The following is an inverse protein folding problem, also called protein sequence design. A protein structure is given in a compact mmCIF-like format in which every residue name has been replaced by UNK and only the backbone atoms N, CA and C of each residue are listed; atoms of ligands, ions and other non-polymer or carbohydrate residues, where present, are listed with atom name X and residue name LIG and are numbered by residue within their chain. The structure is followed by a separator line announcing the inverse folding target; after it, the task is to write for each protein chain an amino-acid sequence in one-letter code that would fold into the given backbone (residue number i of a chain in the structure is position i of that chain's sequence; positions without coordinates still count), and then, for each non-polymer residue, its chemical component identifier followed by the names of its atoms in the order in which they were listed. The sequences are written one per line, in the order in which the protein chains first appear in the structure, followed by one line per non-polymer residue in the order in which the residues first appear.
data_IF_630055756239
#
_entry.id   IF_630055756239
#
_cell.length_a   1.000
_cell.length_b   1.000
_cell.length_c   1.000
_cell.angle_alpha   90.00
_cell.angle_beta   90.00
_cell.angle_gamma   90.00
#
_symmetry.space_group_name_H-M   'P 1'
#
loop_
_entity.id
_entity.type
_entity.pdbx_description
1 polymer ?
#
# COMPACT_ATOMS: atom_id res chain seq x y z
N UNK A 1 24.99 6.61 -18.51
CA UNK A 1 25.00 7.67 -17.98
C UNK A 1 24.83 7.13 -16.26
N UNK A 2 26.03 7.48 -15.98
CA UNK A 2 26.13 7.08 -14.38
C UNK A 2 25.41 8.32 -13.28
N UNK A 3 24.75 7.90 -12.57
CA UNK A 3 23.92 8.82 -11.10
C UNK A 3 25.28 9.12 -10.47
N UNK A 4 25.34 10.57 -10.39
CA UNK A 4 26.58 11.15 -9.65
C UNK A 4 26.60 10.80 -7.96
N UNK A 5 27.36 10.02 -7.28
CA UNK A 5 28.05 9.58 -5.99
C UNK A 5 27.02 10.85 -5.35
N UNK A 6 27.40 12.22 -5.80
CA UNK A 6 26.30 13.31 -4.65
C UNK A 6 24.63 13.11 -4.74
N UNK A 7 24.07 12.87 -5.85
CA UNK A 7 22.80 12.46 -5.98
C UNK A 7 22.01 10.93 -5.47
N UNK A 8 23.07 10.06 -5.30
CA UNK A 8 23.38 8.85 -4.08
C UNK A 8 23.10 9.26 -3.03
N UNK A 9 24.14 10.22 -2.47
CA UNK A 9 23.99 10.13 -1.27
C UNK A 9 23.07 11.52 -0.90
N UNK A 10 22.34 12.26 -1.55
CA UNK A 10 20.98 13.25 -1.33
C UNK A 10 19.88 12.29 -1.32
N UNK A 11 19.93 11.42 -2.27
CA UNK A 11 18.70 10.47 -1.65
C UNK A 11 18.61 9.23 -0.52
N UNK A 12 19.95 9.13 -0.21
CA UNK A 12 19.97 7.92 1.14
C UNK A 12 20.19 9.21 2.27
N UNK A 13 20.15 10.49 2.26
CA UNK A 13 19.56 11.13 3.12
C UNK A 13 18.12 11.50 3.19
N UNK A 14 17.59 11.92 2.24
CA UNK A 14 15.72 11.51 2.09
C UNK A 14 15.31 10.68 2.82
N UNK A 15 15.83 9.55 2.29
CA UNK A 15 15.32 7.86 2.40
C UNK A 15 15.64 7.61 4.45
N UNK A 16 16.55 8.48 4.64
CA UNK A 16 16.85 8.33 6.65
C UNK A 16 15.90 8.94 7.13
N UNK A 17 15.80 10.12 6.26
CA UNK A 17 14.83 11.46 6.84
C UNK A 17 13.43 11.06 7.01
N UNK A 18 12.76 10.47 6.13
CA UNK A 18 11.53 9.53 5.63
C UNK A 18 11.29 8.69 6.66
N UNK A 19 12.02 7.96 6.64
CA UNK A 19 12.26 6.77 7.77
C UNK A 19 12.25 7.34 9.17
N UNK A 20 12.82 7.91 9.99
CA UNK A 20 12.72 8.36 11.42
C UNK A 20 11.40 9.23 11.29
N UNK A 21 10.74 9.97 10.47
CA UNK A 21 9.62 10.51 10.42
C UNK A 21 8.42 9.95 9.66
N UNK A 22 8.04 8.51 9.90
CA UNK A 22 7.42 7.48 9.48
C UNK A 22 5.45 8.17 9.79
N UNK A 23 4.79 8.49 8.92
CA UNK A 23 3.71 8.66 9.11
C UNK A 23 2.48 7.79 8.22
N UNK A 24 1.43 7.62 9.14
CA UNK A 24 -0.17 6.32 8.67
C UNK A 24 -0.59 7.00 7.29
N UNK A 25 -1.57 6.18 6.50
CA UNK A 25 -2.18 6.13 5.77
C UNK A 25 -3.08 7.75 5.58
N UNK A 26 -3.08 8.79 4.83
CA UNK A 26 -3.97 9.78 4.73
C UNK A 26 -3.35 10.98 6.37
N UNK A 27 -2.25 10.73 7.09
CA UNK A 27 -1.91 11.62 7.92
C UNK A 27 -0.47 12.08 7.58
N UNK A 28 -0.06 11.76 6.07
CA UNK A 28 1.51 12.05 5.94
C UNK A 28 1.71 13.51 5.52
N UNK A 29 1.17 14.27 6.40
CA UNK A 29 1.19 15.64 6.50
C UNK A 29 2.92 16.09 6.31
N UNK A 30 3.82 15.63 7.38
CA UNK A 30 5.16 16.26 7.03
C UNK A 30 6.00 15.51 5.98
N UNK A 31 5.76 14.63 5.90
CA UNK A 31 5.96 13.42 4.35
C UNK A 31 5.94 14.45 3.27
N UNK A 32 4.15 14.84 2.73
CA UNK A 32 3.75 15.52 1.75
C UNK A 32 4.32 16.68 1.83
N UNK A 33 4.31 17.52 2.62
CA UNK A 33 4.75 18.64 2.60
C UNK A 33 6.34 19.25 2.14
N UNK A 34 7.42 18.12 2.84
CA UNK A 34 8.45 17.59 2.52
C UNK A 34 8.85 17.44 1.41
N UNK A 35 8.00 16.73 0.55
CA UNK A 35 7.97 16.06 -0.68
C UNK A 35 7.51 17.30 -1.75
N UNK A 36 6.56 18.44 -1.54
CA UNK A 36 6.47 19.31 -1.95
C UNK A 36 7.30 20.79 -1.74
N UNK A 37 8.17 20.74 -0.60
CA UNK A 37 9.13 21.23 -0.70
C UNK A 37 10.41 21.29 -1.54
N UNK A 38 10.61 19.90 -1.87
CA UNK A 38 11.88 19.55 -2.40
C UNK A 38 11.45 19.51 -3.72
N UNK A 39 10.19 19.22 -4.26
CA UNK A 39 10.12 19.18 -5.80
C UNK A 39 9.57 20.85 -5.92
N UNK A 40 9.73 21.49 -5.18
CA UNK A 40 9.28 23.30 -5.92
C UNK A 40 10.66 23.56 -5.65
N UNK A 41 11.46 23.43 -5.11
CA UNK A 41 12.84 23.71 -4.91
C UNK A 41 13.78 22.98 -6.03
N UNK A 42 13.11 22.02 -6.87
CA UNK A 42 14.10 21.80 -8.53
C UNK A 42 13.39 22.34 -9.44
N UNK A 43 12.32 23.49 -9.28
CA UNK A 43 11.39 24.22 -10.30
C UNK A 43 10.34 23.26 -10.75
N UNK A 44 10.36 22.38 -10.35
CA UNK A 44 8.79 21.86 -10.45
C UNK A 44 7.84 22.62 -10.30
N UNK A 45 6.70 22.19 -11.20
CA UNK A 45 5.10 23.08 -10.81
C UNK A 45 4.53 21.69 -9.76
N UNK A 46 4.26 21.98 -8.76
CA UNK A 46 3.18 21.31 -7.66
C UNK A 46 2.41 21.57 -7.64
N UNK A 47 1.79 20.55 -7.56
CA UNK A 47 0.18 20.45 -6.54
C UNK A 47 -0.25 19.65 -5.46
N UNK A 48 -0.79 20.14 -4.43
CA UNK A 48 -0.82 19.48 -3.21
C UNK A 48 -2.24 19.08 -3.01
N UNK A 49 -2.46 18.21 -2.15
CA UNK A 49 -3.86 18.10 -1.74
C UNK A 49 -4.75 17.04 -2.20
N UNK A 50 -3.89 16.76 -3.74
CA UNK A 50 -5.13 15.48 -4.12
C UNK A 50 -4.45 14.26 -3.05
N UNK A 51 -6.03 13.42 -2.89
CA UNK A 51 -6.41 12.67 -2.24
C UNK A 51 -6.10 13.07 -0.52
N UNK A 52 -6.34 14.29 -0.54
CA UNK A 52 -5.35 14.67 1.20
C UNK A 52 -4.07 14.90 1.08
N UNK A 53 -3.37 14.01 0.99
CA UNK A 53 -1.89 14.44 1.04
C UNK A 53 -1.00 14.03 0.10
N UNK A 54 -1.48 13.56 -1.18
CA UNK A 54 -1.03 13.64 -2.02
C UNK A 54 -0.15 14.29 -2.86
N UNK A 55 0.71 14.20 -3.56
CA UNK A 55 1.52 15.81 -4.21
C UNK A 55 1.80 15.14 -5.85
N UNK A 56 1.78 16.33 -6.87
CA UNK A 56 2.13 16.14 -8.21
C UNK A 56 2.94 17.15 -8.46
N UNK A 57 3.79 16.42 -9.32
CA UNK A 57 4.84 17.72 -9.93
C UNK A 57 5.13 17.33 -11.47
N UNK A 58 5.19 18.71 -11.87
CA UNK A 58 4.87 18.51 -13.66
C UNK A 58 6.31 19.28 -14.11
N UNK A 59 7.30 18.41 -14.44
CA UNK A 59 8.21 19.15 -15.60
C UNK A 59 7.79 18.69 -16.90
N UNK A 60 7.81 19.87 -17.92
CA UNK A 60 7.50 19.80 -19.42
C UNK A 60 9.36 20.03 -19.75
N UNK A 61 9.37 19.61 -20.76
CA UNK A 61 10.83 19.89 -22.06
C UNK A 61 10.32 19.67 -23.26
N UNK A 62 9.85 20.67 -23.55
CA UNK A 62 8.62 20.56 -25.24
C UNK A 62 8.00 19.62 -25.83
N UNK A 63 7.57 19.41 -26.90
CA UNK A 63 7.00 18.53 -27.30
C UNK A 63 7.36 17.12 -27.08
N UNK A 64 6.70 15.99 -26.78
CA UNK A 64 7.13 15.06 -26.49
C UNK A 64 6.09 13.90 -25.81
N UNK A 65 6.35 12.69 -25.21
CA UNK A 65 5.53 11.43 -24.57
C UNK A 65 5.15 12.54 -23.60
N UNK A 66 3.84 12.25 -22.74
CA UNK A 66 3.74 12.56 -21.46
C UNK A 66 3.58 11.02 -20.67
N UNK A 67 4.37 10.98 -19.41
CA UNK A 67 4.53 9.84 -18.92
C UNK A 67 4.44 10.11 -17.51
N UNK A 68 3.99 9.01 -16.59
CA UNK A 68 3.72 9.21 -15.16
C UNK A 68 5.16 8.45 -14.58
N UNK A 69 5.62 9.24 -13.23
CA UNK A 69 6.65 8.26 -12.23
C UNK A 69 5.67 8.19 -11.17
N UNK A 70 5.68 7.18 -10.64
CA UNK A 70 4.92 6.96 -9.19
C UNK A 70 5.57 6.29 -7.95
N UNK A 71 5.58 6.66 -6.98
CA UNK A 71 5.95 6.51 -5.40
C UNK A 71 4.58 6.37 -4.14
N UNK A 72 4.59 6.01 -3.84
CA UNK A 72 3.65 5.53 -2.05
C UNK A 72 4.72 6.49 -1.41
N UNK A 73 4.24 6.66 -0.31
CA UNK A 73 4.63 7.41 0.88
C UNK A 73 4.30 7.23 1.81
N UNK A 74 3.26 6.46 2.31
CA UNK A 74 3.03 6.02 4.10
C UNK A 74 3.72 4.97 4.35
N UNK A 75 3.26 4.79 5.59
CA UNK A 75 3.95 4.04 6.73
C UNK A 75 3.00 3.15 7.51
N UNK A 76 3.39 2.09 8.17
CA UNK A 76 2.84 1.11 8.40
C UNK A 76 2.57 0.84 10.13
N UNK A 77 1.17 0.54 10.83
CA UNK A 77 1.42 0.72 12.38
C UNK A 77 2.48 -0.46 13.05
N UNK A 78 3.84 -0.64 12.72
CA UNK A 78 4.60 -1.38 13.53
C UNK A 78 5.12 -1.05 13.84
N UNK A 79 6.05 -1.31 15.29
CA UNK A 79 6.83 -0.79 16.14
C UNK A 79 8.24 -0.96 15.50
N UNK A 80 8.98 0.17 15.10
CA UNK A 80 10.39 -0.52 14.69
C UNK A 80 11.45 -1.10 16.15
N UNK A 81 11.78 -2.54 15.82
CA UNK A 81 12.98 -3.49 16.07
C UNK A 81 14.14 -2.75 16.30
N UNK A 82 14.74 -2.20 15.22
CA UNK A 82 15.92 -1.86 14.58
C UNK A 82 16.51 -0.88 15.53
N UNK A 83 18.14 -1.06 15.33
CA UNK A 83 18.99 0.01 15.93
C UNK A 83 19.71 1.06 15.18
N UNK A 84 19.35 1.30 13.94
CA UNK A 84 19.55 1.77 13.18
C UNK A 84 20.12 3.67 13.44
N UNK A 85 21.10 3.91 13.19
CA UNK A 85 20.88 5.89 13.38
C UNK A 85 19.49 6.54 13.06
N UNK A 86 18.75 5.89 12.25
CA UNK A 86 17.59 6.66 11.47
C UNK A 86 16.32 5.90 11.76
N UNK A 87 16.42 5.60 13.05
CA UNK A 87 14.81 4.47 13.22
C UNK A 87 13.61 5.58 13.69
N UNK A 88 12.89 5.15 13.11
CA UNK A 88 11.76 5.81 13.51
C UNK A 88 11.81 6.60 14.77
N UNK A 89 11.33 7.47 14.43
CA UNK A 89 10.97 8.47 16.08
C UNK A 89 9.30 8.43 16.15
N UNK A 90 8.62 8.28 15.28
CA UNK A 90 7.01 7.98 15.96
C UNK A 90 7.15 7.18 16.06
N UNK A 91 6.62 6.62 18.00
CA UNK A 91 6.21 5.21 18.17
C UNK A 91 5.12 4.12 17.96
N UNK A 92 5.48 3.10 17.26
CA UNK A 92 4.51 2.21 16.87
C UNK A 92 4.08 2.78 15.29
N UNK A 93 4.85 3.07 14.83
CA UNK A 93 4.93 3.63 13.20
C UNK A 93 6.08 3.36 12.73
N UNK A 94 5.98 2.42 11.32
CA UNK A 94 7.46 2.20 10.81
C UNK A 94 6.71 2.03 9.26
N UNK A 95 8.36 2.71 8.55
CA UNK A 95 8.36 2.32 7.23
C UNK A 95 8.84 0.65 7.00
N UNK A 96 7.98 0.10 7.08
CA UNK A 96 8.17 -1.61 6.78
C UNK A 96 8.06 -2.41 5.54
N UNK A 97 7.63 -1.52 4.47
CA UNK A 97 7.03 -1.64 2.95
C UNK A 97 8.33 -0.79 1.85
N UNK A 98 8.64 0.01 2.74
CA UNK A 98 9.91 0.82 2.09
C UNK A 98 9.30 1.68 0.92
N UNK A 99 8.68 2.51 1.57
CA UNK A 99 7.93 3.35 0.83
C UNK A 99 8.54 4.68 1.00
N UNK A 100 8.90 4.56 1.94
CA UNK A 100 10.67 5.88 2.27
C UNK A 100 11.82 6.12 1.27
N UNK A 101 11.98 4.60 0.62
CA UNK A 101 12.48 4.25 -0.49
C UNK A 101 12.14 4.58 -1.64
N UNK A 102 10.89 4.12 -1.87
CA UNK A 102 10.19 4.69 -3.36
C UNK A 102 10.29 6.20 -3.13
N UNK A 103 10.12 6.87 -2.23
CA UNK A 103 9.71 8.46 -2.14
C UNK A 103 11.04 9.21 -2.77
N UNK A 104 12.19 8.84 -1.90
CA UNK A 104 13.54 8.97 -2.18
C UNK A 104 14.33 8.54 -3.53
N UNK A 105 13.76 7.61 -4.01
CA UNK A 105 14.05 7.24 -5.44
C UNK A 105 13.32 8.45 -6.39
N UNK A 106 12.20 8.90 -6.37
CA UNK A 106 11.53 9.25 -7.05
C UNK A 106 11.92 10.94 -6.84
N UNK A 107 11.93 11.59 -5.89
CA UNK A 107 12.54 12.78 -5.70
C UNK A 107 14.13 12.71 -6.39
N UNK A 108 14.79 11.76 -6.48
CA UNK A 108 15.88 12.02 -7.23
C UNK A 108 16.27 12.00 -8.56
N UNK A 109 15.55 10.78 -9.16
CA UNK A 109 14.92 11.04 -10.74
C UNK A 109 14.31 12.51 -10.79
N UNK A 110 13.27 13.41 -10.38
CA UNK A 110 13.20 14.36 -10.27
C UNK A 110 13.60 15.31 -10.78
N UNK A 111 14.74 15.50 -9.34
CA UNK A 111 15.70 16.83 -9.34
C UNK A 111 16.73 16.71 -10.11
N UNK A 112 17.35 14.97 -10.87
CA UNK A 112 18.20 14.32 -11.73
C UNK A 112 17.48 15.28 -13.80
N UNK A 113 16.37 14.44 -13.57
CA UNK A 113 15.61 15.30 -14.92
C UNK A 113 15.47 16.85 -15.17
N UNK A 114 15.11 17.43 -13.80
CA UNK A 114 15.20 19.08 -13.99
C UNK A 114 16.38 19.73 -13.97
N UNK A 115 17.50 19.17 -13.79
CA UNK A 115 18.78 19.36 -13.97
C UNK A 115 19.37 19.34 -15.21
N UNK A 116 19.17 18.59 -15.49
CA UNK A 116 20.11 17.70 -17.29
C UNK A 116 18.86 18.07 -17.60
N UNK A 117 17.57 17.93 -18.23
CA UNK A 117 16.66 17.93 -19.35
C UNK A 117 17.04 16.91 -20.54
N UNK A 118 17.33 16.01 -20.20
CA UNK A 118 18.17 14.75 -21.52
C UNK A 118 17.04 14.50 -21.56
N UNK A 119 15.83 15.06 -22.06
CA UNK A 119 14.93 14.08 -22.61
C UNK A 119 13.91 15.19 -23.46
N UNK A 120 12.51 14.38 -23.89
CA UNK A 120 11.58 15.62 -24.54
C UNK A 120 10.50 15.21 -24.12
N UNK A 121 9.27 16.17 -23.87
CA UNK A 121 7.91 15.85 -23.63
C UNK A 121 8.11 15.89 -22.21
N UNK A 122 6.74 15.75 -21.37
CA UNK A 122 6.54 16.26 -19.94
C UNK A 122 6.58 14.87 -18.96
N UNK A 123 6.85 15.40 -17.41
CA UNK A 123 7.07 14.02 -16.77
C UNK A 123 6.31 14.35 -15.64
N UNK A 124 5.16 13.69 -15.11
CA UNK A 124 4.58 13.79 -13.65
C UNK A 124 4.95 13.00 -12.79
N UNK A 125 5.49 13.20 -11.76
CA UNK A 125 5.89 12.79 -10.64
C UNK A 125 4.95 13.08 -9.06
N UNK A 126 4.03 11.22 -9.31
CA UNK A 126 3.07 11.44 -8.42
C UNK A 126 3.64 10.48 -7.56
N UNK A 127 3.38 11.38 -6.34
CA UNK A 127 3.72 10.47 -4.78
C UNK A 127 2.31 10.39 -4.52
N UNK A 128 1.68 9.40 -4.28
CA UNK A 128 0.55 8.88 -3.51
C UNK A 128 0.93 8.35 -2.21
N UNK A 129 -0.48 9.19 -1.49
CA UNK A 129 -0.66 8.00 0.18
C UNK A 129 -1.08 7.37 0.21
N UNK A 130 -1.70 6.63 1.02
CA UNK A 130 -2.29 5.74 1.84
C UNK A 130 -2.55 4.48 0.86
N UNK A 131 -1.48 4.10 0.76
CA UNK A 131 -1.38 2.48 -0.39
C UNK A 131 -1.52 1.16 0.52
N UNK A 132 -1.40 1.26 2.28
CA UNK A 132 -1.51 -0.25 2.97
C UNK A 132 -2.35 -0.12 3.11
N UNK A 133 -3.85 -0.40 2.15
CA UNK A 133 -4.96 -1.06 2.31
C UNK A 133 -6.27 0.14 2.40
N UNK A 134 -5.78 1.42 2.30
CA UNK A 134 -6.30 3.03 2.70
C UNK A 134 -6.74 2.90 0.86
N UNK A 135 -6.39 3.18 0.05
CA UNK A 135 -7.01 3.36 -1.34
C UNK A 135 -6.71 4.52 -1.72
N UNK A 136 -5.28 4.83 -1.26
CA UNK A 136 -4.70 6.67 -1.54
C UNK A 136 -4.86 6.60 -3.24
N UNK A 137 -4.66 5.49 -4.05
CA UNK A 137 -4.72 5.30 -5.51
C UNK A 137 -5.93 5.56 -5.82
N UNK A 138 -6.94 5.05 -5.58
CA UNK A 138 -8.24 5.23 -5.95
C UNK A 138 -9.15 6.97 -5.57
N UNK A 139 -8.60 7.07 -4.68
CA UNK A 139 -9.20 8.66 -4.48
C UNK A 139 -8.47 9.75 -4.87
N UNK A 140 -7.25 9.39 -5.46
CA UNK A 140 -6.55 9.97 -6.28
C UNK A 140 -7.27 10.05 -8.39
N UNK A 141 -7.38 8.94 -8.35
CA UNK A 141 -7.69 9.03 -9.66
C UNK A 141 -9.73 9.50 -9.37
N UNK A 142 -10.51 9.27 -8.54
CA UNK A 142 -11.70 10.26 -7.94
C UNK A 142 -11.60 11.75 -8.50
N UNK A 143 -10.54 12.06 -7.36
CA UNK A 143 -9.92 13.37 -7.52
C UNK A 143 -9.63 14.07 -8.65
N UNK A 144 -9.73 13.05 -9.87
CA UNK A 144 -9.11 13.90 -10.74
C UNK A 144 -7.76 13.78 -11.55
N UNK A 145 -6.84 12.81 -10.65
CA UNK A 145 -5.22 12.56 -11.55
C UNK A 145 -5.03 12.67 -12.73
N UNK A 146 -5.86 11.57 -13.23
CA UNK A 146 -5.84 11.65 -15.28
C UNK A 146 -6.18 12.72 -16.01
N UNK A 147 -7.16 13.72 -15.20
CA UNK A 147 -7.88 14.66 -15.74
C UNK A 147 -7.01 15.88 -15.61
N UNK A 148 -6.37 16.53 -14.10
CA UNK A 148 -5.36 17.45 -14.26
C UNK A 148 -3.96 17.23 -14.71
N UNK A 149 -3.70 15.72 -14.63
CA UNK A 149 -2.50 15.10 -15.36
C UNK A 149 -2.55 14.33 -16.40
N UNK A 150 -3.33 14.68 -17.23
CA UNK A 150 -3.01 13.58 -18.46
C UNK A 150 -1.91 13.43 -19.28
N UNK A 151 -1.74 11.76 -19.29
CA UNK A 151 -0.60 11.02 -19.50
C UNK A 151 -0.89 9.65 -20.32
N UNK A 152 0.06 9.18 -21.10
CA UNK A 152 0.45 8.00 -21.99
C UNK A 152 -0.01 7.34 -20.96
N UNK A 153 1.38 6.92 -20.04
CA UNK A 153 2.23 5.84 -19.35
C UNK A 153 2.06 6.09 -17.97
N UNK A 154 2.14 5.18 -17.46
CA UNK A 154 2.39 5.20 -15.64
C UNK A 154 3.46 4.25 -15.27
N UNK A 155 4.38 4.97 -14.44
CA UNK A 155 5.73 3.26 -14.11
C UNK A 155 5.99 3.68 -12.98
N UNK A 156 5.75 2.61 -11.80
CA UNK A 156 6.14 2.36 -10.80
C UNK A 156 7.53 1.40 -9.99
N UNK A 157 7.93 1.26 -9.18
CA UNK A 157 8.96 0.21 -8.42
C UNK A 157 9.04 -0.07 -7.13
N UNK A 158 8.47 -1.14 -7.17
CA UNK A 158 8.62 -1.51 -5.29
C UNK A 158 9.94 -2.47 -5.01
N UNK A 159 10.46 -1.71 -3.84
CA UNK A 159 12.02 -2.60 -3.78
C UNK A 159 11.12 -4.23 -2.92
N UNK A 160 11.92 -5.30 -3.56
CA UNK A 160 11.68 -6.85 -3.56
C UNK A 160 12.16 -7.78 -2.28
N UNK A 161 12.35 -7.28 -1.10
CA UNK A 161 13.05 -8.34 -0.52
C UNK A 161 13.37 -9.64 -1.00
N UNK A 162 14.46 -9.88 -1.29
CA UNK A 162 15.03 -11.44 -1.96
C UNK A 162 15.52 -11.38 -3.37
N UNK A 163 14.87 -10.34 -3.82
CA UNK A 163 15.81 -9.87 -5.05
C UNK A 163 17.35 -9.49 -5.24
N UNK A 164 17.94 -9.93 -6.02
CA UNK A 164 19.55 -9.81 -5.52
C UNK A 164 19.76 -8.44 -6.03
N UNK A 165 20.25 -7.21 -5.49
CA UNK A 165 21.02 -6.18 -5.37
C UNK A 165 21.67 -5.58 -7.11
N UNK A 166 21.03 -5.23 -7.84
CA UNK A 166 21.15 -4.43 -9.18
C UNK A 166 20.24 -5.68 -10.22
N UNK A 167 19.71 -6.47 -9.63
CA UNK A 167 17.93 -7.24 -10.54
C UNK A 167 16.98 -6.49 -10.56
N UNK A 168 16.39 -6.30 -11.77
CA UNK A 168 15.06 -5.40 -11.72
C UNK A 168 13.83 -6.66 -12.44
N UNK A 169 12.79 -7.17 -11.68
CA UNK A 169 12.11 -8.08 -12.05
C UNK A 169 10.30 -7.21 -13.03
N UNK A 170 10.28 -8.13 -14.22
CA UNK A 170 9.50 -7.36 -14.76
C UNK A 170 8.13 -8.32 -14.96
N UNK A 171 7.48 -8.34 -15.43
CA UNK A 171 6.12 -9.25 -16.03
C UNK A 171 4.68 -8.64 -16.93
N UNK A 172 5.02 -9.20 -17.79
CA UNK A 172 3.97 -8.63 -18.99
C UNK A 172 2.42 -8.78 -18.77
N UNK A 173 2.08 -9.80 -17.92
CA UNK A 173 1.14 -9.84 -17.05
C UNK A 173 0.72 -9.27 -15.84
N UNK A 174 -0.55 -10.23 -15.14
CA UNK A 174 -0.88 -10.03 -13.87
C UNK A 174 1.18 -10.07 -12.91
N UNK A 175 1.07 -9.05 -11.79
CA UNK A 175 2.32 -9.24 -11.33
C UNK A 175 1.86 -9.50 -9.87
N UNK A 176 0.79 -8.93 -9.40
CA UNK A 176 0.31 -8.90 -8.00
C UNK A 176 -1.37 -9.73 -7.78
N UNK A 177 -1.43 -10.48 -7.13
CA UNK A 177 -3.25 -10.69 -6.42
C UNK A 177 -4.15 -9.42 -6.41
N UNK A 178 -5.54 -9.64 -7.10
CA UNK A 178 -5.93 -9.02 -5.66
C UNK A 178 -6.31 -9.51 -4.36
N UNK A 179 -6.64 -8.10 -3.41
CA UNK A 179 -7.10 -8.54 -2.13
C UNK A 179 -9.05 -8.16 -2.42
N UNK A 180 -9.70 -8.68 -1.51
CA UNK A 180 -10.66 -8.11 -1.29
C UNK A 180 -10.62 -8.71 0.43
N UNK A 181 -11.54 -8.27 1.12
CA UNK A 181 -12.09 -8.62 2.33
C UNK A 181 -13.57 -8.77 2.95
N UNK A 182 -13.69 -9.63 3.43
CA UNK A 182 -15.35 -10.22 4.04
C UNK A 182 -15.84 -10.22 5.39
N UNK A 183 -16.94 -9.88 5.91
CA UNK A 183 -17.23 -10.48 7.07
C UNK A 183 -18.00 -11.21 6.72
N UNK A 184 -18.48 -12.18 7.68
CA UNK A 184 -19.63 -13.04 8.05
C UNK A 184 -19.66 -12.89 9.30
N UNK A 185 -20.92 -12.96 9.43
CA UNK A 185 -22.32 -12.70 10.99
C UNK A 185 -22.79 -13.90 10.95
N UNK A 186 -22.60 -15.14 11.49
CA UNK A 186 -23.37 -16.07 12.25
C UNK A 186 -24.24 -15.88 13.14
N UNK A 187 -25.88 -16.10 12.75
CA UNK A 187 -26.59 -15.69 13.52
C UNK A 187 -27.35 -16.78 14.04
N UNK A 188 -27.29 -17.23 15.66
CA UNK A 188 -27.86 -18.20 16.21
C UNK A 188 -28.97 -18.31 17.11
N UNK A 189 -29.02 -19.70 17.90
CA UNK A 189 -30.33 -19.13 18.91
C UNK A 189 -29.38 -20.02 20.38
N UNK A 190 -29.57 -18.61 21.38
CA UNK A 190 -28.71 -19.12 22.99
C UNK A 190 -29.74 -20.40 23.25
N UNK A 191 -29.04 -21.31 23.91
CA UNK A 191 -29.85 -21.97 24.65
C UNK A 191 -28.24 -22.40 25.86
N UNK A 192 -29.12 -23.27 27.13
CA UNK A 192 -28.27 -24.29 27.97
C UNK A 192 -27.28 -24.94 27.29
N UNK A 193 -26.13 -24.96 27.57
CA UNK A 193 -25.02 -25.88 26.98
C UNK A 193 -25.00 -27.62 26.82
N UNK A 194 -26.07 -27.71 27.76
CA UNK A 194 -26.82 -29.39 28.20
C UNK A 194 -27.94 -29.53 27.44
N UNK A 195 -28.64 -28.48 26.68
CA UNK A 195 -30.12 -28.59 26.40
C UNK A 195 -29.62 -27.89 24.81
N UNK A 196 -28.87 -28.76 23.87
CA UNK A 196 -28.60 -28.15 22.61
C UNK A 196 -29.33 -28.04 21.49
N UNK A 197 -30.83 -28.61 22.09
CA UNK A 197 -31.98 -28.80 21.10
C UNK A 197 -32.61 -27.61 21.08
N UNK A 198 -32.70 -26.95 22.52
CA UNK A 198 -33.29 -25.95 22.27
C UNK A 198 -32.63 -24.63 21.94
N UNK A 199 -31.22 -24.75 21.30
CA UNK A 199 -30.79 -23.60 20.54
C UNK A 199 -30.16 -23.82 19.07
N UNK A 200 -29.46 -22.94 18.19
CA UNK A 200 -28.85 -23.09 17.95
C UNK A 200 -27.06 -22.58 17.22
N UNK A 201 -26.67 -23.41 17.33
CA UNK A 201 -24.93 -23.47 18.16
C UNK A 201 -24.59 -22.35 16.98
N UNK A 202 -24.02 -21.26 16.62
CA UNK A 202 -23.35 -20.43 16.10
C UNK A 202 -21.86 -21.16 15.61
N UNK A 203 -21.17 -21.42 17.01
CA UNK A 203 -19.75 -22.15 17.25
C UNK A 203 -19.66 -23.25 15.62
N UNK A 204 -20.37 -24.09 16.08
CA UNK A 204 -20.74 -25.54 14.60
C UNK A 204 -20.95 -25.18 13.77
N UNK A 205 -21.56 -24.15 13.58
CA UNK A 205 -21.95 -23.48 12.01
C UNK A 205 -20.72 -23.09 12.12
N UNK A 206 -20.09 -22.39 12.27
CA UNK A 206 -18.66 -21.33 12.13
C UNK A 206 -17.87 -22.23 11.94
N UNK A 207 -17.43 -23.60 12.51
CA UNK A 207 -16.51 -24.72 12.20
C UNK A 207 -16.16 -25.52 10.80
N UNK A 208 -17.83 -25.24 10.73
CA UNK A 208 -18.29 -26.38 8.98
C UNK A 208 -17.86 -25.39 7.70
N UNK A 209 -18.17 -23.75 8.09
CA UNK A 209 -18.34 -23.15 7.17
C UNK A 209 -16.71 -23.03 7.17
N UNK A 210 -15.90 -22.77 7.86
CA UNK A 210 -14.93 -22.54 7.60
C UNK A 210 -14.17 -23.53 6.84
N UNK A 211 -14.18 -24.81 7.18
CA UNK A 211 -14.06 -26.22 6.08
C UNK A 211 -14.61 -26.27 4.52
N UNK A 212 -15.77 -25.49 4.76
CA UNK A 212 -16.36 -25.51 3.07
C UNK A 212 -15.58 -24.18 2.54
N UNK A 213 -15.22 -23.17 3.17
CA UNK A 213 -14.93 -21.94 2.21
C UNK A 213 -13.48 -22.76 2.25
N UNK A 214 -12.65 -23.75 3.02
CA UNK A 214 -11.42 -24.79 1.93
C UNK A 214 -11.77 -24.81 0.31
N UNK A 215 -12.62 -25.40 0.37
CA UNK A 215 -13.37 -25.72 -0.77
C UNK A 215 -13.18 -24.63 -2.30
N UNK A 216 -13.13 -23.71 -1.86
CA UNK A 216 -13.45 -22.73 -3.40
C UNK A 216 -11.76 -23.02 -3.68
N UNK A 217 -11.12 -22.50 -2.91
CA UNK A 217 -9.46 -22.82 -3.95
C UNK A 217 -9.28 -24.33 -4.42
N UNK A 218 -9.67 -25.44 -3.58
CA UNK A 218 -9.30 -26.61 -3.79
C UNK A 218 -10.09 -27.30 -4.73
N UNK A 219 -11.52 -26.74 -5.18
CA UNK A 219 -12.69 -28.03 -5.75
C UNK A 219 -13.29 -26.95 -6.46
N UNK A 220 -13.63 -25.79 -6.61
CA UNK A 220 -13.94 -24.75 -6.95
C UNK A 220 -13.47 -23.73 -8.56
N UNK A 221 -11.62 -23.85 -8.40
CA UNK A 221 -11.00 -22.97 -9.55
C UNK A 221 -10.19 -23.92 -9.66
N UNK A 222 -10.18 -24.11 -11.59
CA UNK A 222 -8.99 -24.60 -11.74
C UNK A 222 -7.79 -24.69 -10.97
N UNK A 223 -7.15 -25.60 -10.92
CA UNK A 223 -5.62 -25.84 -10.55
C UNK A 223 -4.46 -24.98 -11.21
N UNK A 224 -4.80 -24.59 -12.50
CA UNK A 224 -3.83 -23.23 -13.27
C UNK A 224 -4.55 -21.96 -12.38
N UNK A 225 -5.47 -21.60 -12.10
CA UNK A 225 -5.69 -20.58 -11.35
C UNK A 225 -4.78 -20.24 -9.68
N UNK A 226 -4.88 -19.15 -9.66
CA UNK A 226 -4.01 -19.04 -7.98
C UNK A 226 -5.10 -18.23 -7.50
N UNK A 227 -5.55 -18.38 -5.90
CA UNK A 227 -6.64 -17.94 -5.24
C UNK A 227 -5.93 -18.35 -3.96
N UNK A 228 -6.24 -17.62 -2.84
CA UNK A 228 -5.99 -17.58 -1.30
C UNK A 228 -7.20 -17.34 -0.76
N UNK A 229 -8.32 -18.21 0.10
CA UNK A 229 -9.28 -17.91 0.94
C UNK A 229 -8.48 -18.07 2.01
N UNK A 230 -8.01 -17.04 3.49
CA UNK A 230 -7.61 -16.91 4.78
C UNK A 230 -8.68 -16.90 5.52
N UNK A 231 -9.06 -17.62 6.61
CA UNK A 231 -9.62 -16.91 7.97
C UNK A 231 -8.71 -16.52 8.90
N UNK A 232 -8.57 -15.31 9.08
CA UNK A 232 -7.35 -14.26 9.84
C UNK A 232 -8.43 -14.00 11.65
N UNK A 233 -10.13 -14.27 11.52
CA UNK A 233 -10.17 -14.18 12.63
C UNK A 233 -11.06 -14.76 12.58
N UNK A 234 -11.55 -14.87 14.28
CA UNK A 234 -12.52 -15.89 14.94
C UNK A 234 -13.46 -15.08 16.00
N UNK A 235 -14.71 -14.81 16.25
CA UNK A 235 -14.61 -14.04 17.15
C UNK A 235 -16.42 -14.71 17.98
N UNK A 236 -16.19 -15.03 18.95
CA UNK A 236 -17.67 -15.95 19.80
C UNK A 236 -17.78 -16.60 21.01
N UNK A 237 -18.74 -16.18 21.58
CA UNK A 237 -18.71 -17.30 22.93
C UNK A 237 -18.73 -15.94 24.28
N UNK A 238 -18.96 -16.33 25.49
CA UNK A 238 -18.40 -15.64 26.51
C UNK A 238 -18.33 -16.04 27.92
N UNK A 239 -19.60 -16.98 28.17
CA UNK A 239 -19.52 -18.31 29.04
C UNK A 239 -19.45 -19.63 28.64
N UNK A 240 -18.54 -20.36 29.81
CA UNK A 240 -18.18 -22.14 29.07
C UNK A 240 -19.48 -22.78 28.85
N UNK A 241 -20.99 -22.13 29.71
CA UNK A 241 -21.98 -22.87 29.49
C UNK A 241 -23.25 -22.30 28.73
N UNK A 242 -23.30 -21.32 27.87
CA UNK A 242 -24.30 -20.61 27.13
C UNK A 242 -23.50 -20.61 25.80
N UNK A 243 -24.53 -21.07 24.56
CA UNK A 243 -24.41 -21.06 23.29
C UNK A 243 -24.98 -19.13 22.97
N UNK A 244 -24.01 -18.16 22.45
CA UNK A 244 -24.29 -17.40 21.91
C UNK A 244 -25.36 -17.08 20.39
N UNK A 245 -25.45 -16.23 20.22
CA UNK A 245 -26.05 -15.76 19.26
C UNK A 245 -25.43 -14.98 18.03
N UNK A 246 -24.23 -14.60 17.92
CA UNK A 246 -23.49 -13.98 17.16
C UNK A 246 -22.00 -14.65 17.16
N UNK A 247 -20.79 -15.02 15.55
CA UNK A 247 -19.90 -15.02 15.05
C UNK A 247 -19.33 -14.34 14.33
N UNK A 248 -18.26 -13.56 14.32
CA UNK A 248 -17.46 -12.95 13.10
C UNK A 248 -16.36 -13.27 12.58
N UNK A 249 -15.92 -13.54 11.28
CA UNK A 249 -14.94 -13.71 10.90
C UNK A 249 -14.24 -12.59 9.98
N UNK A 250 -13.50 -12.11 9.73
CA UNK A 250 -12.81 -11.39 8.50
C UNK A 250 -11.23 -11.85 8.02
N UNK A 251 -11.01 -11.62 6.65
CA UNK A 251 -10.13 -12.05 6.32
C UNK A 251 -9.34 -11.70 4.87
N UNK A 252 -8.10 -10.94 4.34
CA UNK A 252 -8.11 -10.93 3.20
C UNK A 252 -8.19 -12.25 2.38
N UNK A 253 -9.11 -12.42 1.18
CA UNK A 253 -9.11 -13.49 -0.18
C UNK A 253 -8.25 -12.80 -0.97
N UNK A 254 -6.55 -13.35 -1.69
CA UNK A 254 -5.96 -12.94 -3.17
C UNK A 254 -6.54 -13.68 -3.97
N UNK A 255 -7.11 -13.08 -4.91
CA UNK A 255 -7.38 -13.96 -6.11
C UNK A 255 -6.44 -13.69 -7.06
#
# INVERSE_FOLDING_TARGET
MAVSPSSIAEAIRWRRDFHAYPELGYQEQKTSRRVAELLASFGLQVHTGLAGTGVVATLENGPGPVIGLRADMDALPITELGEVSYKSRNPGVMHACGHDGHTAMLLAAAAHLARTRRFRGTVHFVFQPAEENLGGARKMVEEGLFTLFPMDAIYALHNWPGIPLGQVAINSGAMMASLDAFEITLTGKSCHAAMPESGADPIVAAAQLIMALQTIPSRRLSPQESAVVSITQISGGEAINVLRTKWCCAAPSAA
#
